data_IF_590796862844
#
_entry.id   IF_590796862844
#
_cell.length_a   1.000
_cell.length_b   1.000
_cell.length_c   1.000
_cell.angle_alpha   90.00
_cell.angle_beta   90.00
_cell.angle_gamma   90.00
#
_symmetry.space_group_name_H-M   'P 1'
#
loop_
_entity.id
_entity.type
_entity.pdbx_description
1 polymer ?
2 water ?
#
# COMPACT_ATOMS: atom_id res chain seq x y z
N UNK A 19 16.95 -12.43 -21.59
CA UNK A 19 16.86 -11.27 -20.63
C UNK A 19 17.54 -11.43 -19.30
N UNK A 20 18.87 -11.43 -19.22
CA UNK A 20 19.50 -11.54 -17.90
C UNK A 20 19.34 -10.16 -17.27
N UNK A 21 18.55 -9.35 -17.97
CA UNK A 21 18.23 -7.98 -17.60
C UNK A 21 16.85 -7.86 -16.95
N UNK A 22 15.87 -8.59 -17.48
CA UNK A 22 14.52 -8.55 -16.93
C UNK A 22 14.45 -9.45 -15.70
N UNK A 23 15.32 -10.45 -15.66
CA UNK A 23 15.39 -11.37 -14.54
C UNK A 23 16.22 -10.72 -13.44
N UNK A 24 17.22 -9.94 -13.84
CA UNK A 24 18.10 -9.24 -12.91
C UNK A 24 17.27 -8.22 -12.13
N UNK A 25 16.45 -7.47 -12.86
CA UNK A 25 15.61 -6.45 -12.26
C UNK A 25 14.58 -7.09 -11.33
N UNK A 26 13.99 -8.20 -11.78
CA UNK A 26 12.99 -8.91 -11.00
C UNK A 26 13.61 -9.55 -9.76
N UNK A 27 14.89 -9.88 -9.86
CA UNK A 27 15.60 -10.50 -8.75
C UNK A 27 15.96 -9.45 -7.70
N UNK A 28 16.33 -8.26 -8.17
CA UNK A 28 16.68 -7.17 -7.27
C UNK A 28 15.44 -6.75 -6.47
N UNK A 29 14.29 -6.75 -7.14
CA UNK A 29 13.04 -6.38 -6.50
C UNK A 29 12.62 -7.39 -5.44
N UNK A 30 12.75 -8.68 -5.76
CA UNK A 30 12.39 -9.71 -4.79
C UNK A 30 13.28 -9.61 -3.56
N UNK A 31 14.55 -9.29 -3.77
CA UNK A 31 15.49 -9.15 -2.66
C UNK A 31 15.05 -7.98 -1.80
N UNK A 32 14.61 -6.92 -2.47
CA UNK A 32 14.14 -5.73 -1.77
C UNK A 32 12.88 -6.06 -0.99
N UNK A 33 11.99 -6.82 -1.63
CA UNK A 33 10.74 -7.21 -0.99
C UNK A 33 10.95 -8.10 0.23
N UNK A 34 11.74 -9.15 0.09
CA UNK A 34 11.98 -10.07 1.19
C UNK A 34 12.77 -9.43 2.32
N UNK A 35 13.55 -8.41 1.98
CA UNK A 35 14.35 -7.70 2.97
C UNK A 35 13.37 -6.83 3.78
N UNK A 36 12.37 -6.29 3.09
CA UNK A 36 11.38 -5.46 3.75
C UNK A 36 10.42 -6.30 4.58
N UNK A 37 10.19 -7.53 4.13
CA UNK A 37 9.31 -8.47 4.83
C UNK A 37 9.96 -8.90 6.14
N UNK A 38 11.28 -9.02 6.12
CA UNK A 38 12.05 -9.44 7.29
C UNK A 38 12.16 -8.38 8.39
N UNK A 39 12.59 -7.17 8.02
CA UNK A 39 12.79 -6.12 9.02
C UNK A 39 12.08 -4.78 8.80
N UNK A 40 11.12 -4.73 7.89
CA UNK A 40 10.43 -3.47 7.64
C UNK A 40 11.07 -2.72 6.48
N UNK A 41 10.53 -1.56 6.14
CA UNK A 41 11.03 -0.77 5.01
C UNK A 41 11.74 0.54 5.36
N UNK A 42 11.29 1.20 6.41
CA UNK A 42 11.85 2.48 6.84
C UNK A 42 13.31 2.44 7.29
N UNK A 43 14.03 1.37 6.96
CA UNK A 43 15.43 1.24 7.35
C UNK A 43 16.26 0.39 6.38
N UNK A 44 15.69 0.04 5.23
CA UNK A 44 16.42 -0.76 4.25
C UNK A 44 17.30 0.15 3.40
N UNK A 45 18.55 -0.25 3.21
CA UNK A 45 19.48 0.56 2.43
C UNK A 45 19.80 -0.07 1.07
N UNK A 46 20.24 0.77 0.13
CA UNK A 46 20.58 0.30 -1.21
C UNK A 46 21.73 -0.71 -1.12
N UNK A 47 22.57 -0.52 -0.11
CA UNK A 47 23.71 -1.40 0.13
C UNK A 47 23.24 -2.80 0.54
N UNK A 48 22.31 -2.85 1.50
CA UNK A 48 21.77 -4.11 1.99
C UNK A 48 21.15 -4.92 0.86
N UNK A 49 20.39 -4.25 0.00
CA UNK A 49 19.76 -4.90 -1.13
C UNK A 49 20.83 -5.49 -2.04
N UNK A 50 21.88 -4.71 -2.28
CA UNK A 50 22.98 -5.13 -3.13
C UNK A 50 23.63 -6.36 -2.51
N UNK A 51 23.89 -6.27 -1.21
CA UNK A 51 24.50 -7.36 -0.46
C UNK A 51 23.64 -8.62 -0.55
N UNK A 52 22.32 -8.44 -0.53
CA UNK A 52 21.39 -9.56 -0.59
C UNK A 52 21.43 -10.26 -1.95
N UNK A 53 21.36 -9.48 -3.04
CA UNK A 53 21.39 -10.06 -4.38
C UNK A 53 22.79 -10.49 -4.79
N UNK A 54 23.79 -10.15 -3.98
CA UNK A 54 25.16 -10.53 -4.28
C UNK A 54 25.82 -9.90 -5.49
N UNK A 55 25.73 -8.58 -5.59
CA UNK A 55 26.36 -7.86 -6.69
C UNK A 55 26.89 -6.56 -6.11
N UNK A 56 27.84 -5.93 -6.79
CA UNK A 56 28.39 -4.68 -6.29
C UNK A 56 27.34 -3.59 -6.40
N UNK A 57 27.46 -2.57 -5.55
CA UNK A 57 26.51 -1.48 -5.53
C UNK A 57 26.47 -0.73 -6.86
N UNK A 58 27.63 -0.60 -7.50
CA UNK A 58 27.71 0.10 -8.78
C UNK A 58 26.85 -0.57 -9.85
N UNK A 59 26.85 -1.90 -9.87
CA UNK A 59 26.06 -2.65 -10.84
C UNK A 59 24.58 -2.49 -10.52
N UNK A 60 24.25 -2.48 -9.24
CA UNK A 60 22.86 -2.32 -8.81
C UNK A 60 22.35 -0.95 -9.25
N UNK A 61 23.22 0.05 -9.17
CA UNK A 61 22.86 1.41 -9.54
C UNK A 61 22.52 1.56 -11.02
N UNK A 62 22.95 0.62 -11.84
CA UNK A 62 22.65 0.69 -13.25
C UNK A 62 21.17 0.41 -13.45
N UNK A 63 20.60 -0.41 -12.56
CA UNK A 63 19.19 -0.74 -12.63
C UNK A 63 18.32 0.27 -11.89
N UNK A 64 18.76 0.69 -10.70
CA UNK A 64 18.00 1.64 -9.89
C UNK A 64 18.88 2.75 -9.29
N UNK A 65 18.50 3.99 -9.55
CA UNK A 65 19.25 5.16 -9.08
C UNK A 65 19.38 5.28 -7.57
N UNK A 66 18.30 4.97 -6.84
CA UNK A 66 18.32 5.06 -5.39
C UNK A 66 17.40 4.01 -4.78
N UNK A 67 17.44 3.88 -3.46
CA UNK A 67 16.58 2.92 -2.79
C UNK A 67 15.12 3.37 -2.89
N UNK A 68 14.91 4.68 -3.06
CA UNK A 68 13.57 5.23 -3.21
C UNK A 68 12.94 4.83 -4.53
N UNK A 69 13.77 4.69 -5.57
CA UNK A 69 13.27 4.30 -6.87
C UNK A 69 12.91 2.81 -6.84
N UNK A 70 13.64 2.05 -6.03
CA UNK A 70 13.35 0.62 -5.92
C UNK A 70 12.01 0.42 -5.23
N UNK A 71 11.79 1.14 -4.14
CA UNK A 71 10.56 1.00 -3.40
C UNK A 71 9.38 1.59 -4.12
N UNK A 72 9.63 2.58 -4.96
CA UNK A 72 8.55 3.18 -5.70
C UNK A 72 8.08 2.14 -6.72
N UNK A 73 9.00 1.38 -7.30
CA UNK A 73 8.59 0.36 -8.27
C UNK A 73 7.86 -0.80 -7.59
N UNK A 74 8.24 -1.12 -6.36
CA UNK A 74 7.57 -2.17 -5.62
C UNK A 74 6.21 -1.66 -5.17
N UNK A 75 6.13 -0.35 -4.92
CA UNK A 75 4.87 0.24 -4.50
C UNK A 75 3.88 0.15 -5.66
N UNK A 76 4.38 0.38 -6.88
CA UNK A 76 3.54 0.33 -8.07
C UNK A 76 3.08 -1.12 -8.34
N UNK A 77 3.97 -2.09 -8.15
CA UNK A 77 3.60 -3.48 -8.35
C UNK A 77 2.52 -3.82 -7.32
N UNK A 78 2.65 -3.23 -6.14
CA UNK A 78 1.69 -3.44 -5.07
C UNK A 78 0.33 -2.87 -5.44
N UNK A 79 0.32 -1.72 -6.11
CA UNK A 79 -0.94 -1.12 -6.54
C UNK A 79 -1.60 -2.04 -7.57
N UNK A 80 -0.82 -2.58 -8.51
CA UNK A 80 -1.39 -3.45 -9.54
C UNK A 80 -1.97 -4.72 -8.91
N UNK A 81 -1.19 -5.34 -8.03
CA UNK A 81 -1.61 -6.57 -7.37
C UNK A 81 -2.85 -6.35 -6.51
N UNK A 82 -2.86 -5.29 -5.71
CA UNK A 82 -4.01 -5.01 -4.86
C UNK A 82 -5.27 -4.66 -5.67
N UNK A 83 -5.11 -3.81 -6.67
CA UNK A 83 -6.24 -3.41 -7.52
C UNK A 83 -6.89 -4.64 -8.18
N UNK A 84 -6.06 -5.51 -8.74
CA UNK A 84 -6.55 -6.72 -9.40
C UNK A 84 -7.29 -7.62 -8.40
N UNK A 85 -6.78 -7.69 -7.17
CA UNK A 85 -7.41 -8.51 -6.13
C UNK A 85 -8.75 -7.91 -5.77
N UNK A 86 -8.73 -6.62 -5.49
CA UNK A 86 -9.92 -5.90 -5.09
C UNK A 86 -11.01 -5.91 -6.17
N UNK A 87 -10.62 -5.66 -7.42
CA UNK A 87 -11.58 -5.63 -8.51
C UNK A 87 -12.14 -7.02 -8.85
N UNK A 88 -11.32 -8.06 -8.74
CA UNK A 88 -11.80 -9.41 -9.02
C UNK A 88 -12.91 -9.77 -8.03
N UNK A 89 -12.78 -9.28 -6.80
CA UNK A 89 -13.77 -9.53 -5.76
C UNK A 89 -15.01 -8.64 -5.90
N UNK A 90 -14.80 -7.36 -6.17
CA UNK A 90 -15.93 -6.44 -6.31
C UNK A 90 -16.76 -6.78 -7.55
N UNK A 91 -16.09 -7.35 -8.54
CA UNK A 91 -16.70 -7.74 -9.80
C UNK A 91 -17.74 -8.86 -9.64
N UNK A 92 -17.80 -9.46 -8.45
CA UNK A 92 -18.75 -10.53 -8.17
C UNK A 92 -19.74 -10.10 -7.08
N UNK A 93 -19.87 -8.79 -6.87
CA UNK A 93 -20.74 -8.26 -5.82
C UNK A 93 -22.08 -7.67 -6.25
N UNK A 94 -23.03 -7.55 -5.30
CA UNK A 94 -24.38 -7.00 -5.51
C UNK A 94 -24.32 -5.47 -5.43
N UNK A 95 -24.33 -4.84 -6.60
CA UNK A 95 -24.23 -3.39 -6.67
C UNK A 95 -25.15 -2.51 -5.85
N UNK A 96 -24.93 -2.42 -4.53
CA UNK A 96 -25.76 -1.57 -3.68
C UNK A 96 -25.51 -1.73 -2.18
N UNK A 97 -24.52 -2.52 -1.79
CA UNK A 97 -24.23 -2.74 -0.38
C UNK A 97 -22.96 -2.03 0.09
N UNK A 98 -23.10 -0.85 0.73
CA UNK A 98 -21.97 -0.07 1.23
C UNK A 98 -21.08 -0.84 2.20
N UNK A 99 -21.69 -1.37 3.26
CA UNK A 99 -20.94 -2.12 4.26
C UNK A 99 -20.17 -3.30 3.66
N UNK A 100 -20.74 -3.94 2.64
CA UNK A 100 -20.08 -5.07 2.01
C UNK A 100 -18.87 -4.61 1.20
N UNK A 101 -18.99 -3.47 0.54
CA UNK A 101 -17.88 -2.96 -0.26
C UNK A 101 -16.76 -2.54 0.68
N UNK A 102 -17.12 -1.84 1.75
CA UNK A 102 -16.13 -1.40 2.72
C UNK A 102 -15.36 -2.58 3.28
N UNK A 103 -16.09 -3.66 3.54
CA UNK A 103 -15.53 -4.89 4.08
C UNK A 103 -14.48 -5.50 3.15
N UNK A 104 -14.70 -5.42 1.84
CA UNK A 104 -13.73 -5.97 0.89
C UNK A 104 -12.46 -5.11 0.84
N UNK A 105 -12.62 -3.80 1.00
CA UNK A 105 -11.48 -2.89 1.00
C UNK A 105 -10.63 -3.14 2.24
N UNK A 106 -11.31 -3.27 3.37
CA UNK A 106 -10.64 -3.49 4.64
C UNK A 106 -9.88 -4.81 4.71
N UNK A 107 -10.48 -5.87 4.17
CA UNK A 107 -9.86 -7.18 4.20
C UNK A 107 -8.67 -7.30 3.27
N UNK A 108 -8.77 -6.74 2.07
CA UNK A 108 -7.66 -6.83 1.14
C UNK A 108 -6.46 -5.99 1.59
N UNK A 109 -6.72 -4.79 2.10
CA UNK A 109 -5.65 -3.92 2.58
C UNK A 109 -5.05 -4.44 3.88
N UNK A 110 -5.89 -4.90 4.80
CA UNK A 110 -5.40 -5.42 6.06
C UNK A 110 -4.49 -6.64 5.84
N UNK A 111 -4.70 -7.34 4.72
CA UNK A 111 -3.91 -8.52 4.40
C UNK A 111 -2.62 -8.19 3.68
N UNK A 112 -2.35 -6.89 3.50
CA UNK A 112 -1.15 -6.46 2.79
C UNK A 112 -0.32 -5.44 3.56
N UNK A 113 0.37 -5.88 4.63
CA UNK A 113 1.20 -4.99 5.44
C UNK A 113 2.35 -4.30 4.71
N UNK A 114 3.07 -5.02 3.85
CA UNK A 114 4.17 -4.39 3.12
C UNK A 114 3.64 -3.31 2.20
N UNK A 115 2.56 -3.62 1.47
CA UNK A 115 1.95 -2.66 0.56
C UNK A 115 1.47 -1.44 1.36
N UNK A 116 0.93 -1.68 2.55
CA UNK A 116 0.46 -0.58 3.40
C UNK A 116 1.63 0.30 3.89
N UNK A 117 2.77 -0.29 4.27
CA UNK A 117 3.94 0.51 4.69
C UNK A 117 4.38 1.40 3.52
N UNK A 118 4.38 0.81 2.32
CA UNK A 118 4.75 1.51 1.10
C UNK A 118 3.76 2.62 0.73
N UNK A 119 2.48 2.42 1.02
CA UNK A 119 1.47 3.46 0.74
C UNK A 119 1.71 4.67 1.66
N UNK A 120 2.14 4.41 2.89
CA UNK A 120 2.42 5.47 3.85
C UNK A 120 3.76 6.16 3.56
N UNK A 121 4.72 5.39 3.05
CA UNK A 121 6.05 5.91 2.75
C UNK A 121 6.20 6.60 1.39
N UNK A 122 5.33 6.24 0.45
CA UNK A 122 5.35 6.77 -0.92
C UNK A 122 5.45 8.29 -1.09
N UNK A 123 4.53 9.05 -0.48
CA UNK A 123 4.58 10.51 -0.61
C UNK A 123 5.96 11.09 -0.28
N UNK A 124 6.67 10.40 0.61
CA UNK A 124 8.00 10.81 1.04
C UNK A 124 9.12 10.26 0.14
N UNK A 125 8.89 9.10 -0.49
CA UNK A 125 9.86 8.44 -1.39
C UNK A 125 10.08 9.19 -2.72
N UNK A 126 8.99 9.60 -3.35
CA UNK A 126 9.06 10.32 -4.62
C UNK A 126 9.38 11.79 -4.39
N UNK A 127 9.13 12.23 -3.17
CA UNK A 127 9.35 13.62 -2.76
C UNK A 127 10.58 14.35 -3.33
N UNK A 128 11.74 13.70 -3.38
CA UNK A 128 12.90 14.42 -3.90
C UNK A 128 14.12 13.64 -4.38
N UNK A 129 14.23 12.36 -4.05
CA UNK A 129 15.38 11.56 -4.49
C UNK A 129 15.05 10.59 -5.63
N UNK A 130 14.09 10.99 -6.46
CA UNK A 130 13.67 10.18 -7.59
C UNK A 130 13.48 11.14 -8.76
N UNK A 131 13.86 10.70 -9.95
CA UNK A 131 13.75 11.53 -11.14
C UNK A 131 12.30 11.88 -11.47
N UNK A 132 12.12 13.07 -12.05
CA UNK A 132 10.81 13.53 -12.43
C UNK A 132 10.07 12.51 -13.29
N UNK A 133 10.76 11.97 -14.29
CA UNK A 133 10.13 11.01 -15.18
C UNK A 133 9.69 9.72 -14.49
N UNK A 134 10.40 9.32 -13.44
CA UNK A 134 10.03 8.12 -12.69
C UNK A 134 8.77 8.46 -11.90
N UNK A 135 8.74 9.64 -11.29
CA UNK A 135 7.57 10.05 -10.52
C UNK A 135 6.37 10.09 -11.46
N UNK A 136 6.56 10.67 -12.64
CA UNK A 136 5.51 10.75 -13.63
C UNK A 136 4.93 9.38 -14.01
N UNK A 137 5.80 8.39 -14.22
CA UNK A 137 5.34 7.05 -14.59
C UNK A 137 4.60 6.41 -13.43
N UNK A 138 5.17 6.56 -12.24
CA UNK A 138 4.58 6.02 -11.02
C UNK A 138 3.17 6.56 -10.78
N UNK A 139 3.02 7.88 -10.82
CA UNK A 139 1.70 8.48 -10.58
C UNK A 139 0.70 8.07 -11.65
N UNK A 140 1.17 7.96 -12.90
CA UNK A 140 0.29 7.56 -13.98
C UNK A 140 -0.18 6.12 -13.73
N UNK A 141 0.76 5.22 -13.44
CA UNK A 141 0.43 3.82 -13.17
C UNK A 141 -0.53 3.73 -11.99
N UNK A 142 -0.22 4.46 -10.93
CA UNK A 142 -1.05 4.48 -9.73
C UNK A 142 -2.45 4.98 -10.02
N UNK A 143 -2.55 6.11 -10.71
CA UNK A 143 -3.85 6.68 -11.02
C UNK A 143 -4.72 5.82 -11.95
N UNK A 144 -4.09 4.90 -12.69
CA UNK A 144 -4.84 4.00 -13.56
C UNK A 144 -5.58 2.98 -12.70
N UNK A 145 -4.97 2.58 -11.59
CA UNK A 145 -5.60 1.62 -10.69
C UNK A 145 -6.71 2.30 -9.91
N UNK A 146 -6.48 3.56 -9.54
CA UNK A 146 -7.48 4.34 -8.84
C UNK A 146 -8.72 4.42 -9.73
N UNK A 147 -8.49 4.59 -11.03
CA UNK A 147 -9.58 4.67 -11.99
C UNK A 147 -10.29 3.34 -12.12
N UNK A 148 -9.52 2.26 -12.19
CA UNK A 148 -10.06 0.91 -12.31
C UNK A 148 -10.94 0.62 -11.11
N UNK A 149 -10.38 0.80 -9.92
CA UNK A 149 -11.12 0.57 -8.68
C UNK A 149 -12.31 1.52 -8.60
N UNK A 150 -12.10 2.75 -9.04
CA UNK A 150 -13.16 3.75 -9.00
C UNK A 150 -14.36 3.35 -9.85
N UNK A 151 -14.09 2.73 -11.00
CA UNK A 151 -15.15 2.29 -11.90
C UNK A 151 -16.07 1.28 -11.21
N UNK A 152 -15.50 0.45 -10.33
CA UNK A 152 -16.29 -0.55 -9.60
C UNK A 152 -17.13 0.13 -8.53
N UNK A 153 -16.59 1.18 -7.92
CA UNK A 153 -17.33 1.91 -6.89
C UNK A 153 -18.54 2.59 -7.55
N UNK A 154 -18.32 3.16 -8.73
CA UNK A 154 -19.39 3.83 -9.45
C UNK A 154 -20.50 2.85 -9.78
N UNK A 155 -20.12 1.70 -10.34
CA UNK A 155 -21.06 0.66 -10.72
C UNK A 155 -21.83 0.07 -9.53
N UNK A 156 -21.12 -0.27 -8.46
CA UNK A 156 -21.74 -0.86 -7.27
C UNK A 156 -22.52 0.11 -6.39
N UNK A 157 -22.04 1.34 -6.25
CA UNK A 157 -22.70 2.30 -5.38
C UNK A 157 -23.16 3.61 -6.04
N UNK A 158 -22.88 3.76 -7.33
CA UNK A 158 -23.29 4.96 -8.04
C UNK A 158 -22.76 6.26 -7.46
N UNK A 159 -21.44 6.34 -7.32
CA UNK A 159 -20.80 7.55 -6.80
C UNK A 159 -20.06 8.22 -7.94
N UNK A 160 -19.93 9.54 -7.87
CA UNK A 160 -19.22 10.27 -8.91
C UNK A 160 -17.72 10.02 -8.78
N UNK A 161 -16.95 10.56 -9.72
CA UNK A 161 -15.50 10.40 -9.73
C UNK A 161 -14.83 10.96 -8.47
N UNK A 162 -15.29 12.11 -8.00
CA UNK A 162 -14.71 12.74 -6.81
C UNK A 162 -14.86 11.87 -5.56
N UNK A 163 -16.05 11.35 -5.34
CA UNK A 163 -16.32 10.52 -4.19
C UNK A 163 -15.54 9.21 -4.24
N UNK A 164 -15.39 8.66 -5.43
CA UNK A 164 -14.65 7.41 -5.60
C UNK A 164 -13.19 7.60 -5.21
N UNK A 165 -12.61 8.72 -5.62
CA UNK A 165 -11.22 9.03 -5.31
C UNK A 165 -11.06 9.28 -3.81
N UNK A 166 -12.01 10.01 -3.23
CA UNK A 166 -11.98 10.29 -1.79
C UNK A 166 -11.93 8.97 -1.01
N UNK A 167 -12.75 8.02 -1.45
CA UNK A 167 -12.83 6.72 -0.81
C UNK A 167 -11.52 5.95 -0.93
N UNK A 168 -10.99 5.85 -2.15
CA UNK A 168 -9.75 5.14 -2.37
C UNK A 168 -8.61 5.80 -1.59
N UNK A 169 -8.49 7.12 -1.72
CA UNK A 169 -7.47 7.89 -1.02
C UNK A 169 -7.58 7.64 0.48
N UNK A 170 -8.81 7.65 0.99
CA UNK A 170 -9.05 7.42 2.41
C UNK A 170 -8.65 6.02 2.84
N UNK A 171 -9.04 5.02 2.04
CA UNK A 171 -8.72 3.63 2.36
C UNK A 171 -7.21 3.39 2.41
N UNK A 172 -6.52 3.78 1.35
CA UNK A 172 -5.07 3.59 1.27
C UNK A 172 -4.31 4.38 2.34
N UNK A 173 -4.65 5.66 2.52
CA UNK A 173 -3.98 6.49 3.52
C UNK A 173 -4.26 5.98 4.93
N UNK A 174 -5.51 5.59 5.19
CA UNK A 174 -5.86 5.09 6.50
C UNK A 174 -5.23 3.71 6.77
N UNK A 175 -5.18 2.85 5.76
CA UNK A 175 -4.59 1.52 5.96
C UNK A 175 -3.09 1.68 6.25
N UNK A 176 -2.44 2.58 5.51
CA UNK A 176 -1.03 2.83 5.72
C UNK A 176 -0.73 3.30 7.13
N UNK A 177 -1.51 4.26 7.62
CA UNK A 177 -1.31 4.80 8.96
C UNK A 177 -1.64 3.81 10.08
N UNK A 178 -2.70 3.02 9.89
CA UNK A 178 -3.07 2.03 10.90
C UNK A 178 -2.00 0.94 11.03
N UNK A 179 -1.45 0.50 9.90
CA UNK A 179 -0.41 -0.52 9.95
C UNK A 179 0.88 0.00 10.61
N UNK A 180 1.17 1.29 10.46
CA UNK A 180 2.35 1.89 11.11
C UNK A 180 2.11 1.92 12.60
N UNK A 181 0.89 2.29 12.99
CA UNK A 181 0.52 2.37 14.40
C UNK A 181 0.52 0.99 15.04
N UNK A 182 0.28 -0.03 14.22
CA UNK A 182 0.23 -1.41 14.68
C UNK A 182 1.59 -2.09 14.78
N UNK A 183 2.61 -1.48 14.19
CA UNK A 183 3.95 -2.05 14.20
C UNK A 183 4.98 -1.06 14.76
N UNK A 184 4.81 -0.65 16.02
CA UNK A 184 5.69 0.31 16.71
C UNK A 184 7.04 -0.20 17.18
N UNK A 185 7.38 -1.45 16.89
CA UNK A 185 8.64 -1.98 17.38
C UNK A 185 8.30 -2.99 18.45
N UNK A 186 8.92 -4.18 18.43
CA UNK A 186 8.70 -5.26 19.39
C UNK A 186 8.48 -4.86 20.85
N UNK A 187 9.45 -4.16 21.42
CA UNK A 187 9.35 -3.74 22.82
C UNK A 187 8.25 -2.72 23.09
N UNK A 188 7.85 -1.96 22.07
CA UNK A 188 6.79 -0.97 22.26
C UNK A 188 5.45 -1.69 22.22
N UNK A 189 5.34 -2.69 21.34
CA UNK A 189 4.11 -3.46 21.25
C UNK A 189 3.85 -4.14 22.59
N UNK A 190 4.92 -4.62 23.21
CA UNK A 190 4.80 -5.27 24.52
C UNK A 190 4.39 -4.22 25.54
N UNK A 191 4.89 -3.00 25.37
CA UNK A 191 4.56 -1.90 26.27
C UNK A 191 3.08 -1.55 26.18
N UNK A 192 2.56 -1.48 24.96
CA UNK A 192 1.16 -1.15 24.76
C UNK A 192 0.25 -2.16 25.46
N UNK A 193 0.57 -3.44 25.31
CA UNK A 193 -0.22 -4.51 25.90
C UNK A 193 -0.10 -4.62 27.41
N UNK A 194 1.02 -4.16 27.96
CA UNK A 194 1.26 -4.24 29.40
C UNK A 194 0.57 -3.15 30.22
N UNK A 195 0.40 -1.97 29.64
CA UNK A 195 -0.22 -0.86 30.36
C UNK A 195 -1.69 -0.69 29.99
N UNK A 196 -2.60 -0.82 30.98
CA UNK A 196 -4.04 -0.69 30.75
C UNK A 196 -4.42 0.69 30.21
N UNK A 197 -3.59 1.69 30.51
CA UNK A 197 -3.84 3.06 30.07
C UNK A 197 -3.52 3.28 28.59
N UNK A 198 -2.82 2.32 27.98
CA UNK A 198 -2.43 2.42 26.58
C UNK A 198 -3.24 1.50 25.68
N UNK A 199 -4.37 1.01 26.21
CA UNK A 199 -5.25 0.10 25.49
C UNK A 199 -5.64 0.62 24.12
N UNK A 200 -5.96 1.90 24.04
CA UNK A 200 -6.36 2.48 22.76
C UNK A 200 -5.18 2.65 21.80
N UNK A 201 -3.96 2.47 22.30
CA UNK A 201 -2.77 2.58 21.46
C UNK A 201 -2.56 1.28 20.68
N UNK A 202 -3.21 0.20 21.13
CA UNK A 202 -3.10 -1.08 20.43
C UNK A 202 -4.03 -1.00 19.23
N UNK A 203 -3.46 -1.04 18.04
CA UNK A 203 -4.25 -0.91 16.83
C UNK A 203 -4.51 -2.19 16.05
N UNK A 204 -5.79 -2.47 15.85
CA UNK A 204 -6.25 -3.60 15.06
C UNK A 204 -6.68 -2.97 13.74
N UNK A 205 -5.91 -3.26 12.70
CA UNK A 205 -6.15 -2.71 11.38
C UNK A 205 -7.49 -3.00 10.72
N UNK A 206 -7.73 -4.26 10.38
CA UNK A 206 -8.97 -4.64 9.70
C UNK A 206 -10.24 -4.15 10.38
N UNK A 207 -10.38 -4.36 11.70
CA UNK A 207 -11.58 -3.92 12.40
C UNK A 207 -11.87 -2.43 12.25
N UNK A 208 -10.90 -1.59 12.59
CA UNK A 208 -11.07 -0.14 12.49
C UNK A 208 -11.31 0.29 11.05
N UNK A 209 -10.51 -0.26 10.16
CA UNK A 209 -10.61 0.06 8.75
C UNK A 209 -11.99 -0.31 8.21
N UNK A 210 -12.54 -1.42 8.69
CA UNK A 210 -13.86 -1.87 8.25
C UNK A 210 -14.96 -0.93 8.75
N UNK A 211 -14.94 -0.61 10.04
CA UNK A 211 -15.94 0.28 10.62
C UNK A 211 -15.95 1.64 9.92
N UNK A 212 -14.76 2.17 9.66
CA UNK A 212 -14.59 3.47 9.01
C UNK A 212 -15.04 3.53 7.56
N UNK A 213 -14.61 2.56 6.76
CA UNK A 213 -14.97 2.55 5.35
C UNK A 213 -16.45 2.23 5.14
N UNK A 214 -17.00 1.41 6.04
CA UNK A 214 -18.41 1.08 5.93
C UNK A 214 -19.22 2.33 6.24
N UNK A 215 -18.95 2.95 7.38
CA UNK A 215 -19.65 4.17 7.78
C UNK A 215 -19.45 5.28 6.75
N UNK A 216 -18.26 5.37 6.17
CA UNK A 216 -17.98 6.39 5.17
C UNK A 216 -18.82 6.16 3.91
N UNK A 217 -18.84 4.93 3.42
CA UNK A 217 -19.61 4.60 2.22
C UNK A 217 -21.12 4.77 2.42
N UNK A 218 -21.62 4.51 3.62
CA UNK A 218 -23.04 4.68 3.91
C UNK A 218 -23.35 6.17 3.92
N UNK A 219 -22.50 6.94 4.60
CA UNK A 219 -22.70 8.37 4.67
C UNK A 219 -22.73 8.98 3.29
N UNK A 220 -22.02 8.37 2.35
CA UNK A 220 -21.99 8.86 0.98
C UNK A 220 -23.23 8.38 0.22
N UNK A 221 -23.61 7.12 0.46
CA UNK A 221 -24.76 6.51 -0.20
C UNK A 221 -26.07 7.15 0.25
N UNK A 222 -26.10 7.62 1.49
CA UNK A 222 -27.29 8.26 2.03
C UNK A 222 -27.34 9.72 1.58
N UNK A 223 -26.64 10.01 0.48
CA UNK A 223 -26.61 11.36 -0.05
C UNK A 223 -26.95 11.38 -1.53
#
# INVERSE_FOLDING_TARGET
MPYDDVMTGSGFQRARSAQAKQQREEAILDAARELGTERGIREITLTDIAATVGMHKSALLRYFETREQIFLKITAEGWKEWSAELCARLRELPGAAPDAVGQVFAATLAARPLFCDLLAQAPLNLERNVSVESVRSFKIATLDEVGRIGAELRRLLGVDETQAVDVIATATSLAGALWQMATPGPHIQTLYRSDPRLAHAVVEVEPRLNRVLGALLRGIADGLEHHHHHH
#
